data_IF_661915444113
#
_entry.id   IF_661915444113
#
_cell.length_a   1.000
_cell.length_b   1.000
_cell.length_c   1.000
_cell.angle_alpha   90.00
_cell.angle_beta   90.00
_cell.angle_gamma   90.00
#
_symmetry.space_group_name_H-M   'P 1'
#
loop_
_entity.id
_entity.type
_entity.pdbx_description
1 polymer ?
#
# COMPACT_ATOMS: atom_id res chain seq x y z
N UNK A 1 18.54 50.12 1.58
CA UNK A 1 19.32 48.18 1.83
C UNK A 1 18.17 47.73 2.05
N UNK A 2 17.95 46.65 0.99
CA UNK A 2 16.39 45.81 1.07
C UNK A 2 16.40 44.77 2.06
N UNK A 3 16.17 44.58 3.12
CA UNK A 3 15.42 43.81 4.01
C UNK A 3 14.87 42.29 3.96
N UNK A 4 15.35 41.18 3.46
CA UNK A 4 14.95 39.84 4.14
C UNK A 4 14.14 39.08 2.84
N UNK A 5 15.02 38.67 2.26
CA UNK A 5 13.93 37.23 1.87
C UNK A 5 14.86 35.81 2.28
N UNK A 6 14.66 36.01 3.68
CA UNK A 6 14.40 34.69 4.10
C UNK A 6 13.27 33.71 4.41
N UNK A 7 13.08 33.32 3.46
CA UNK A 7 12.20 31.89 3.11
C UNK A 7 13.12 31.37 3.88
N UNK A 8 11.96 30.94 5.37
CA UNK A 8 12.00 30.06 6.25
C UNK A 8 12.02 29.13 5.61
N UNK A 9 12.32 28.07 4.75
CA UNK A 9 12.26 26.70 4.53
C UNK A 9 11.28 25.93 5.00
N UNK A 10 10.15 25.81 5.34
CA UNK A 10 9.19 25.48 6.27
C UNK A 10 9.31 24.17 5.68
N UNK A 11 10.25 23.06 6.66
CA UNK A 11 10.32 21.91 6.77
C UNK A 11 9.73 21.55 6.95
N UNK A 12 8.59 20.91 6.12
CA UNK A 12 7.19 20.07 5.33
C UNK A 12 7.91 18.57 6.44
N UNK A 13 7.62 18.58 7.42
CA UNK A 13 7.54 17.62 8.27
C UNK A 13 6.26 16.54 7.68
N UNK A 14 7.09 15.76 7.17
CA UNK A 14 6.73 13.85 6.22
C UNK A 14 5.55 13.69 7.46
N UNK A 15 4.64 13.87 7.17
CA UNK A 15 3.62 12.85 7.92
C UNK A 15 3.45 11.63 7.66
N UNK A 16 3.80 10.77 8.83
CA UNK A 16 3.86 9.12 8.45
C UNK A 16 3.15 8.86 7.36
N UNK A 17 2.77 7.96 6.41
CA UNK A 17 1.75 7.37 5.62
C UNK A 17 1.78 5.99 6.32
N UNK A 18 0.03 6.13 6.64
CA UNK A 18 -1.22 4.74 7.42
C UNK A 18 -0.59 4.41 6.04
N UNK A 19 -1.10 2.62 6.39
CA UNK A 19 -1.32 2.08 4.97
C UNK A 19 -2.84 1.88 4.65
N UNK A 20 -2.75 2.02 3.13
CA UNK A 20 -4.35 2.34 2.85
C UNK A 20 -5.11 0.36 3.46
N UNK A 21 -6.32 0.23 3.17
CA UNK A 21 -6.91 -1.18 3.36
C UNK A 21 -6.91 -1.37 1.79
N UNK A 22 -6.23 -2.15 0.97
CA UNK A 22 -6.69 -2.27 -0.83
C UNK A 22 -7.98 -2.73 -0.66
N UNK A 23 -9.10 -2.28 -1.45
CA UNK A 23 -10.55 -3.42 -1.78
C UNK A 23 -9.87 -4.26 -2.61
N UNK A 24 -8.98 -4.75 -3.45
CA UNK A 24 -8.72 -5.76 -4.04
C UNK A 24 -8.50 -6.93 -3.25
N UNK A 25 -7.94 -6.93 -1.98
CA UNK A 25 -8.25 -7.92 -1.20
C UNK A 25 -8.89 -8.37 -0.41
N UNK A 26 -10.10 -8.57 -0.93
CA UNK A 26 -11.44 -8.79 -0.57
C UNK A 26 -11.38 -10.21 -0.51
N UNK A 27 -12.53 -10.87 0.65
CA UNK A 27 -12.91 -12.48 0.45
C UNK A 27 -13.79 -12.04 -1.19
N UNK A 28 -13.53 -13.31 -1.67
CA UNK A 28 -14.01 -13.50 -3.06
C UNK A 28 -15.71 -14.07 -2.66
N UNK A 29 -16.84 -13.60 -3.36
CA UNK A 29 -17.99 -14.40 -3.14
C UNK A 29 -18.05 -15.67 -4.65
N UNK A 30 -18.52 -16.87 -3.93
CA UNK A 30 -18.27 -17.70 -5.24
C UNK A 30 -19.48 -18.67 -5.18
N UNK A 31 -20.33 -19.03 -6.04
CA UNK A 31 -21.13 -19.95 -5.94
C UNK A 31 -20.78 -21.35 -6.40
N UNK A 32 -20.53 -22.16 -5.57
CA UNK A 32 -20.03 -23.17 -6.28
C UNK A 32 -21.46 -24.40 -6.48
N UNK A 33 -21.70 -24.58 -7.66
CA UNK A 33 -22.90 -25.99 -8.22
C UNK A 33 -22.27 -27.33 -9.05
N UNK A 34 -20.85 -26.98 -9.30
CA UNK A 34 -20.06 -28.31 -9.34
C UNK A 34 -18.81 -28.31 -9.62
N UNK A 35 -18.42 -29.01 -10.09
CA UNK A 35 -16.73 -29.49 -9.75
C UNK A 35 -16.07 -28.49 -10.36
N UNK A 36 -16.37 -27.97 -10.96
CA UNK A 36 -15.76 -27.08 -12.66
C UNK A 36 -15.87 -25.91 -11.81
N UNK A 37 -17.03 -25.17 -10.98
CA UNK A 37 -16.85 -24.24 -10.06
C UNK A 37 -16.30 -24.22 -9.19
N UNK A 38 -15.90 -25.64 -8.42
CA UNK A 38 -15.16 -25.62 -7.50
C UNK A 38 -13.72 -25.03 -7.65
N UNK A 39 -13.16 -25.42 -9.12
CA UNK A 39 -11.39 -25.82 -10.15
C UNK A 39 -11.54 -23.92 -10.17
N UNK A 40 -12.66 -23.43 -10.71
CA UNK A 40 -12.50 -21.82 -11.19
C UNK A 40 -12.65 -21.10 -9.73
N UNK A 41 -13.18 -21.12 -9.11
CA UNK A 41 -13.11 -20.34 -7.45
C UNK A 41 -11.61 -20.73 -7.00
N UNK A 42 -11.17 -22.02 -6.78
CA UNK A 42 -9.65 -22.16 -6.66
C UNK A 42 -8.54 -21.30 -7.42
N UNK A 43 -8.77 -21.55 -8.65
CA UNK A 43 -7.98 -20.22 -9.12
C UNK A 43 -8.47 -18.71 -9.24
N UNK A 44 -9.33 -18.19 -8.99
CA UNK A 44 -9.50 -16.74 -8.49
C UNK A 44 -8.72 -16.57 -7.47
N UNK A 45 -8.92 -17.51 -6.66
CA UNK A 45 -8.79 -17.40 -5.16
C UNK A 45 -6.99 -17.25 -5.08
N UNK A 46 -6.62 -17.85 -5.73
CA UNK A 46 -4.77 -18.17 -5.41
C UNK A 46 -4.49 -17.32 -6.65
N UNK A 47 -4.52 -16.96 -7.68
CA UNK A 47 -4.42 -15.48 -8.24
C UNK A 47 -4.74 -14.34 -7.37
N UNK A 48 -5.83 -13.96 -6.87
CA UNK A 48 -6.20 -12.56 -6.05
C UNK A 48 -5.39 -12.86 -4.67
N UNK A 49 -5.06 -13.77 -4.37
CA UNK A 49 -3.82 -14.18 -3.46
C UNK A 49 -2.67 -13.24 -3.49
N UNK A 50 -1.87 -13.71 -4.41
CA UNK A 50 -0.37 -13.88 -5.14
C UNK A 50 -0.34 -11.88 -5.39
N UNK A 51 -1.63 -11.72 -6.08
CA UNK A 51 -1.62 -10.47 -6.26
C UNK A 51 -1.60 -9.34 -4.71
N UNK A 52 -2.23 -10.05 -3.77
CA UNK A 52 -2.45 -9.32 -2.27
C UNK A 52 -1.06 -9.44 -1.75
N UNK A 53 -0.32 -10.60 -1.75
CA UNK A 53 0.64 -10.46 -1.24
C UNK A 53 1.54 -9.82 -1.81
N UNK A 54 1.83 -9.66 -3.26
CA UNK A 54 2.63 -8.52 -3.57
C UNK A 54 2.23 -7.33 -3.31
N UNK A 55 0.83 -6.91 -3.46
CA UNK A 55 0.64 -5.27 -3.02
C UNK A 55 0.84 -4.96 -1.81
N UNK A 56 1.07 -6.22 -0.82
CA UNK A 56 1.25 -5.64 0.63
C UNK A 56 2.43 -5.36 0.72
N UNK A 57 3.19 -6.33 0.08
CA UNK A 57 4.96 -6.10 0.19
C UNK A 57 5.61 -4.93 -0.20
N UNK A 58 4.56 -4.39 -1.39
CA UNK A 58 5.23 -3.46 -2.33
C UNK A 58 4.98 -2.22 -0.97
N UNK A 59 3.41 -2.37 -0.57
CA UNK A 59 3.34 -0.86 0.34
C UNK A 59 3.73 -0.86 1.29
N UNK A 60 4.24 -1.85 1.91
CA UNK A 60 5.06 -1.99 3.00
C UNK A 60 6.37 -1.54 2.80
N UNK A 61 6.98 -1.77 1.90
CA UNK A 61 8.12 -1.39 1.17
C UNK A 61 8.61 0.20 1.19
N UNK A 62 7.12 0.66 0.64
CA UNK A 62 7.15 1.73 0.27
C UNK A 62 6.90 2.46 1.71
N UNK A 63 6.11 2.26 2.33
CA UNK A 63 5.76 2.90 4.11
C UNK A 63 7.06 3.10 4.90
N UNK A 64 7.65 1.32 4.87
CA UNK A 64 9.04 1.81 5.38
C UNK A 64 9.75 2.51 4.78
N UNK A 65 10.34 2.80 3.75
CA UNK A 65 11.29 3.65 3.18
C UNK A 65 10.86 5.11 3.83
N UNK A 66 9.67 5.44 2.96
CA UNK A 66 9.13 6.50 3.71
C UNK A 66 9.36 7.45 5.03
N UNK A 67 9.02 6.40 5.84
CA UNK A 67 9.36 6.50 6.56
C UNK A 67 10.78 6.83 8.05
N UNK A 68 11.65 5.86 7.10
CA UNK A 68 12.97 5.62 7.56
C UNK A 68 13.95 7.04 6.70
N UNK A 69 13.58 7.69 5.39
CA UNK A 69 14.15 9.24 5.23
C UNK A 69 13.57 10.05 5.80
N UNK A 70 12.05 9.56 6.50
CA UNK A 70 12.12 11.20 7.66
C UNK A 70 12.91 11.03 8.73
N UNK A 71 12.89 9.34 9.48
CA UNK A 71 14.42 9.88 10.62
C UNK A 71 15.62 10.29 9.82
N UNK A 72 16.15 10.02 8.87
CA UNK A 72 17.38 10.59 9.01
C UNK A 72 17.02 11.79 8.62
N UNK A 73 16.17 12.73 8.25
CA UNK A 73 16.17 14.09 8.30
C UNK A 73 16.46 15.20 9.50
N UNK A 74 16.41 14.39 10.46
CA UNK A 74 16.46 14.80 12.28
C UNK A 74 17.85 15.24 12.70
#
# INVERSE_FOLDING_TARGET
>A
MLVACSTTETKLTKQPIFCPITTACQQITVNITTNKDLVMALHKSLNQTDICVTAYQQLKHCINQHNQETDNEN
#
